data_IF_370942551105
#
_entry.id   IF_370942551105
#
_cell.length_a   1.000
_cell.length_b   1.000
_cell.length_c   1.000
_cell.angle_alpha   90.00
_cell.angle_beta   90.00
_cell.angle_gamma   90.00
#
_symmetry.space_group_name_H-M   'P 1'
#
loop_
_entity.id
_entity.type
_entity.pdbx_description
1 polymer ?
#
# COMPACT_ATOMS: atom_id res chain seq x y z
N UNK A 1 -7.56 -10.11 -4.33
CA UNK A 1 -8.34 -11.12 -4.21
C UNK A 1 -7.50 -12.24 -4.28
N UNK A 2 -6.63 -13.08 -5.41
CA UNK A 2 -6.37 -14.70 -4.85
C UNK A 2 -5.31 -14.60 -3.69
N UNK A 3 -4.80 -13.75 -3.30
CA UNK A 3 -3.61 -13.38 -2.28
C UNK A 3 -4.95 -13.52 -0.54
N UNK A 4 -5.53 -12.67 -0.83
CA UNK A 4 -6.72 -12.49 0.11
C UNK A 4 -7.27 -13.77 0.68
N UNK A 5 -8.53 -14.67 -0.46
CA UNK A 5 -8.47 -15.76 -0.60
C UNK A 5 -7.46 -17.28 0.15
N UNK A 6 -6.36 -17.30 -0.54
CA UNK A 6 -5.89 -18.10 0.06
C UNK A 6 -5.26 -17.97 1.66
N UNK A 7 -5.40 -16.92 2.15
CA UNK A 7 -5.18 -16.40 3.58
C UNK A 7 -6.60 -16.77 4.59
N UNK A 8 -7.64 -16.73 3.80
CA UNK A 8 -8.29 -16.36 4.52
C UNK A 8 -8.86 -18.01 4.97
N UNK A 9 -8.81 -19.10 4.11
CA UNK A 9 -8.79 -20.43 4.08
C UNK A 9 -7.84 -21.42 4.71
N UNK A 10 -6.44 -20.74 5.06
CA UNK A 10 -5.46 -21.18 5.97
C UNK A 10 -5.83 -21.24 7.23
N UNK A 11 -5.63 -22.52 7.64
CA UNK A 11 -6.29 -22.86 9.02
C UNK A 11 -5.33 -22.00 10.34
N UNK A 12 -3.82 -21.62 9.80
CA UNK A 12 -3.10 -20.85 10.64
C UNK A 12 -3.30 -18.93 10.44
N UNK A 13 -3.78 -18.89 9.84
CA UNK A 13 -4.44 -17.43 9.41
C UNK A 13 -5.35 -16.79 10.38
N UNK A 14 -4.62 -15.96 10.82
CA UNK A 14 -6.24 -15.11 11.40
C UNK A 14 -5.73 -13.37 11.53
N UNK A 15 -6.95 -13.20 10.78
CA UNK A 15 -7.12 -11.45 10.77
C UNK A 15 -6.56 -10.57 12.18
N UNK A 16 -5.70 -9.87 11.28
CA UNK A 16 -5.17 -8.92 12.69
C UNK A 16 -4.95 -7.52 11.84
N UNK A 17 -4.96 -6.45 12.63
CA UNK A 17 -5.17 -4.63 12.24
C UNK A 17 -3.87 -4.58 11.26
N UNK A 18 -2.94 -5.22 11.34
CA UNK A 18 -1.68 -5.07 10.60
C UNK A 18 -1.29 -5.25 9.24
N UNK A 19 -2.30 -6.52 8.94
CA UNK A 19 -2.24 -7.15 7.73
C UNK A 19 -3.92 -6.40 6.90
N UNK A 20 -4.58 -5.95 7.66
CA UNK A 20 -6.15 -4.81 7.53
C UNK A 20 -5.44 -3.54 6.72
N UNK A 21 -4.19 -3.09 7.98
CA UNK A 21 -3.81 -1.89 7.19
C UNK A 21 -2.74 -2.14 5.70
N UNK A 22 -1.77 -3.30 6.08
CA UNK A 22 -1.41 -3.54 4.70
C UNK A 22 -2.25 -3.63 3.65
N UNK A 23 -3.45 -4.10 3.46
CA UNK A 23 -3.90 -4.33 2.70
C UNK A 23 -4.73 -2.89 2.33
N UNK A 24 -5.05 -2.42 2.83
CA UNK A 24 -5.60 -0.86 3.17
C UNK A 24 -4.32 -0.42 1.98
N UNK A 25 -3.26 -0.31 2.57
CA UNK A 25 -2.10 0.58 2.15
C UNK A 25 -1.74 -0.31 -0.21
N UNK A 26 -1.79 -0.89 0.40
CA UNK A 26 -1.16 -2.06 -0.73
C UNK A 26 -2.26 -1.55 -1.83
N UNK A 27 -4.31 -1.65 -1.45
CA UNK A 27 -4.95 -1.17 -2.63
C UNK A 27 -4.87 0.31 -2.76
N UNK A 28 -5.17 1.01 -2.01
CA UNK A 28 -4.70 2.78 -2.37
C UNK A 28 -3.39 2.87 -2.84
N UNK A 29 -2.33 2.00 -2.82
CA UNK A 29 -1.21 2.87 -3.64
C UNK A 29 -0.83 2.11 -5.28
N UNK A 30 -1.93 0.92 -5.11
CA UNK A 30 -1.67 0.19 -6.46
C UNK A 30 -3.34 1.04 -7.31
N UNK A 31 -4.05 1.74 -6.44
CA UNK A 31 -5.18 2.78 -6.90
C UNK A 31 -4.57 3.94 -7.59
N UNK A 32 -3.56 4.56 -7.29
CA UNK A 32 -2.86 5.67 -8.05
C UNK A 32 -3.18 5.61 -9.26
N UNK A 33 -4.12 6.46 -9.77
CA UNK A 33 -3.75 6.92 -11.24
C UNK A 33 -5.22 6.66 -11.66
N UNK A 34 -5.93 5.16 -10.99
CA UNK A 34 -7.47 4.95 -11.29
C UNK A 34 -8.51 6.15 -11.54
N UNK A 35 -8.95 5.76 -12.98
CA UNK A 35 -9.85 6.46 -13.04
C UNK A 35 -11.08 5.85 -13.81
N UNK A 36 -12.16 5.74 -13.57
CA UNK A 36 -12.91 7.69 -12.70
C UNK A 36 -12.80 6.85 -11.15
N UNK A 37 -11.66 8.00 -10.31
CA UNK A 37 -11.62 8.33 -9.00
C UNK A 37 -12.53 7.50 -7.95
N UNK A 38 -14.15 8.32 -8.30
CA UNK A 38 -15.10 7.37 -7.33
C UNK A 38 -15.71 5.89 -7.40
N UNK A 39 -15.18 5.71 -8.52
CA UNK A 39 -15.34 4.13 -8.49
C UNK A 39 -14.41 3.14 -7.03
N UNK A 40 -13.29 3.60 -7.19
CA UNK A 40 -12.15 3.19 -6.10
C UNK A 40 -12.32 2.83 -4.84
N UNK A 41 -13.96 3.29 -4.58
CA UNK A 41 -14.35 2.59 -3.03
C UNK A 41 -15.10 1.52 -3.59
N UNK A 42 -16.06 1.86 -4.33
CA UNK A 42 -17.32 0.45 -4.44
C UNK A 42 -15.91 -0.90 -5.06
N UNK A 43 -14.81 -0.77 -5.81
CA UNK A 43 -13.76 -1.43 -6.25
C UNK A 43 -13.45 -2.35 -5.09
N UNK A 44 -12.76 -1.40 -3.83
CA UNK A 44 -12.26 -1.76 -2.55
C UNK A 44 -13.72 -2.82 -1.86
N UNK A 45 -14.89 -2.14 -1.65
CA UNK A 45 -15.58 -3.14 -1.24
C UNK A 45 -16.44 -4.50 -1.64
N UNK A 46 -16.23 -4.32 -3.00
CA UNK A 46 -16.62 -5.57 -3.75
C UNK A 46 -15.22 -6.29 -3.45
N UNK A 47 -13.58 -6.06 -3.07
CA UNK A 47 -12.91 -6.86 -3.40
C UNK A 47 -13.13 -8.06 -1.88
N UNK A 48 -13.48 -6.52 -0.73
CA UNK A 48 -13.66 -7.06 0.40
C UNK A 48 -14.58 -8.13 0.85
N UNK A 49 -15.99 -7.59 0.23
CA UNK A 49 -17.46 -8.73 0.20
C UNK A 49 -16.87 -10.20 -0.23
N UNK A 50 -16.40 -9.79 -1.85
CA UNK A 50 -15.90 -11.62 -2.68
C UNK A 50 -14.81 -12.31 -1.85
N UNK A 51 -14.29 -12.13 -0.85
CA UNK A 51 -13.62 -12.72 0.16
C UNK A 51 -14.20 -12.61 1.10
N UNK A 52 -15.75 -12.64 2.12
CA UNK A 52 -16.50 -12.54 3.13
C UNK A 52 -15.82 -12.01 4.40
N UNK A 53 -15.08 -10.54 3.39
CA UNK A 53 -14.61 -9.48 4.94
C UNK A 53 -15.82 -8.27 4.45
N UNK A 54 -15.49 -7.89 5.61
CA UNK A 54 -15.76 -6.38 6.15
C UNK A 54 -15.26 -5.20 5.44
N UNK A 55 -15.24 -4.55 4.14
CA UNK A 55 -14.58 -3.57 4.22
C UNK A 55 -14.27 -2.36 5.33
N UNK A 56 -15.48 -1.76 5.99
CA UNK A 56 -15.38 -0.85 6.65
C UNK A 56 -14.42 -1.02 7.81
N UNK A 57 -14.13 -2.52 8.86
CA UNK A 57 -13.46 -2.82 9.49
C UNK A 57 -12.30 -2.57 8.59
N UNK A 58 -11.41 -3.39 7.74
CA UNK A 58 -10.33 -3.24 7.40
C UNK A 58 -9.78 -1.68 7.18
N UNK A 59 -10.92 -0.47 6.61
CA UNK A 59 -10.56 1.48 6.72
C UNK A 59 -10.58 1.45 8.00
N UNK A 60 -11.22 1.15 9.12
CA UNK A 60 -11.17 1.48 10.41
C UNK A 60 -10.11 1.32 11.15
N UNK A 61 -9.69 0.44 10.92
CA UNK A 61 -7.93 -0.41 11.87
C UNK A 61 -7.24 0.06 10.93
N UNK A 62 -7.26 0.03 9.85
CA UNK A 62 -6.18 1.11 9.36
C UNK A 62 -5.75 2.62 9.38
N UNK A 63 -6.92 3.07 9.41
CA UNK A 63 -6.71 4.62 9.90
C UNK A 63 -6.32 4.57 11.52
N UNK A 64 -6.72 3.97 12.36
CA UNK A 64 -6.33 3.96 13.76
C UNK A 64 -5.22 3.32 13.64
N UNK A 65 -4.71 2.74 13.19
CA UNK A 65 -3.27 2.45 13.19
C UNK A 65 -2.04 3.29 12.57
N UNK A 66 -2.60 4.28 11.98
CA UNK A 66 -2.24 4.95 11.46
C UNK A 66 -2.08 6.28 12.04
N UNK A 67 -2.76 6.91 12.23
CA UNK A 67 -3.49 7.66 13.46
C UNK A 67 -1.96 7.72 14.92
N UNK A 68 -2.29 5.72 15.34
CA UNK A 68 -1.12 5.69 16.34
C UNK A 68 0.44 5.79 16.19
N UNK A 69 0.18 5.05 14.44
CA UNK A 69 1.73 5.27 13.95
C UNK A 69 2.64 7.03 14.21
N UNK A 70 1.36 7.57 13.88
CA UNK A 70 2.02 9.26 13.50
C UNK A 70 2.15 9.96 14.74
N UNK A 71 1.62 9.04 15.62
CA UNK A 71 1.48 9.73 17.42
C UNK A 71 3.07 9.25 18.40
N UNK A 72 3.92 8.40 17.42
CA UNK A 72 4.86 7.98 18.15
C UNK A 72 6.10 7.86 17.32
N UNK A 73 7.41 8.44 17.95
CA UNK A 73 8.39 8.43 17.65
C UNK A 73 9.18 6.98 16.89
N UNK A 74 9.45 7.19 16.07
CA UNK A 74 9.79 5.71 14.66
C UNK A 74 10.45 5.14 16.12
N UNK A 75 11.65 5.19 16.62
CA UNK A 75 12.37 4.25 17.80
C UNK A 75 11.64 3.71 18.85
N UNK A 76 10.39 4.39 19.03
CA UNK A 76 9.06 4.08 19.98
C UNK A 76 8.07 3.15 19.40
N UNK A 77 8.12 3.08 18.24
CA UNK A 77 7.20 2.08 17.50
C UNK A 77 8.33 0.96 16.95
N UNK A 78 9.58 1.05 17.05
CA UNK A 78 10.44 -0.44 16.84
C UNK A 78 10.48 -0.85 17.82
N UNK A 79 10.46 -0.73 19.08
CA UNK A 79 11.04 -0.85 20.59
C UNK A 79 9.71 -1.36 20.38
N UNK A 80 8.54 -1.42 20.20
CA UNK A 80 7.10 -1.77 20.79
C UNK A 80 6.88 -2.74 19.53
N UNK A 81 6.80 -2.45 18.23
CA UNK A 81 6.81 -3.12 17.12
C UNK A 81 7.51 -4.98 17.25
N UNK A 82 8.59 -4.70 18.29
CA UNK A 82 9.82 -5.66 18.09
C UNK A 82 9.52 -6.25 19.62
N UNK A 83 8.89 -6.05 20.15
CA UNK A 83 8.50 -6.42 21.45
C UNK A 83 9.22 -6.14 23.00
N UNK A 84 10.20 -5.36 22.40
CA UNK A 84 11.51 -4.67 23.24
C UNK A 84 10.60 -3.81 24.20
N UNK A 85 9.82 -2.96 24.03
CA UNK A 85 8.86 -2.33 25.39
C UNK A 85 7.35 -2.62 24.62
N UNK A 86 6.67 -2.45 25.83
CA UNK A 86 5.36 -2.78 25.58
C UNK A 86 4.60 -0.94 25.62
N UNK A 87 4.04 -1.04 24.69
CA UNK A 87 2.49 0.17 24.70
C UNK A 87 1.37 -0.03 25.26
N UNK A 88 0.70 0.98 26.23
CA UNK A 88 -0.40 0.86 27.27
C UNK A 88 -1.71 1.47 26.03
N UNK A 89 -1.12 2.47 24.89
CA UNK A 89 -1.85 2.82 23.89
C UNK A 89 -2.99 2.56 23.20
N UNK A 90 -2.50 0.32 22.79
CA UNK A 90 -3.54 0.07 22.28
C UNK A 90 -3.38 -1.53 22.71
N UNK A 91 -3.88 -1.74 23.97
CA UNK A 91 -3.86 -2.95 24.56
C UNK A 91 -3.85 -4.06 23.47
N UNK A 92 -5.29 -3.77 22.68
CA UNK A 92 -5.41 -4.89 21.77
C UNK A 92 -4.72 -5.47 20.98
N UNK A 93 -3.85 -4.44 20.22
CA UNK A 93 -3.02 -4.64 19.25
C UNK A 93 -1.91 -4.95 20.31
N UNK A 94 -1.13 -4.72 21.34
CA UNK A 94 -0.26 -5.07 22.17
C UNK A 94 -0.65 -7.02 22.23
N UNK A 95 -1.74 -6.98 22.96
CA UNK A 95 -1.78 -8.93 22.65
C UNK A 95 -1.70 -9.47 21.42
N UNK A 96 -2.27 -9.07 20.54
CA UNK A 96 -2.20 -9.63 19.17
C UNK A 96 -0.56 -9.76 19.05
N UNK A 97 0.16 -8.96 18.87
CA UNK A 97 1.70 -8.43 18.64
C UNK A 97 2.29 -10.09 19.60
N UNK A 98 2.09 -10.06 21.38
CA UNK A 98 2.51 -11.29 21.89
C UNK A 98 1.82 -12.28 21.34
N UNK A 99 1.03 -12.51 20.92
CA UNK A 99 0.66 -13.89 20.21
C UNK A 99 1.00 -13.59 19.13
N UNK A 100 1.40 -13.21 18.24
CA UNK A 100 2.21 -13.51 16.86
C UNK A 100 3.35 -14.04 17.01
N UNK A 101 4.24 -13.25 18.14
CA UNK A 101 5.58 -13.81 18.59
C UNK A 101 5.73 -15.05 19.11
N UNK A 102 4.08 -15.52 19.87
CA UNK A 102 4.25 -16.95 20.63
C UNK A 102 3.95 -17.91 19.70
N UNK A 103 3.66 -17.77 18.42
CA UNK A 103 2.75 -19.00 17.79
C UNK A 103 3.72 -19.12 16.84
N UNK A 104 4.20 -19.96 17.25
CA UNK A 104 5.18 -20.64 15.61
C UNK A 104 4.54 -21.01 14.45
N UNK A 105 3.27 -21.56 14.13
CA UNK A 105 2.84 -21.35 13.15
C UNK A 105 1.71 -20.20 12.49
N UNK A 106 2.15 -19.05 13.19
CA UNK A 106 2.06 -18.13 12.74
C UNK A 106 1.97 -17.84 10.78
N UNK A 107 0.72 -17.47 10.47
CA UNK A 107 0.90 -17.45 9.06
C UNK A 107 1.75 -16.15 8.31
N UNK A 108 2.34 -15.95 8.19
CA UNK A 108 3.12 -15.30 7.78
C UNK A 108 2.54 -14.95 6.57
N UNK A 109 2.51 -13.20 5.83
CA UNK A 109 2.14 -13.47 4.52
C UNK A 109 2.44 -11.71 4.20
N UNK A 110 2.74 -11.48 2.73
CA UNK A 110 3.12 -10.32 2.55
C UNK A 110 2.06 -8.90 2.82
N UNK A 111 0.84 -9.17 3.01
CA UNK A 111 -0.14 -8.19 2.97
C UNK A 111 0.57 -7.71 4.71
N UNK A 112 0.82 -8.73 6.07
CA UNK A 112 1.02 -8.50 7.14
C UNK A 112 2.75 -7.13 6.92
N UNK A 113 3.54 -7.83 6.45
CA UNK A 113 5.09 -7.38 6.33
C UNK A 113 4.64 -5.57 5.56
N UNK A 114 3.71 -5.45 4.67
CA UNK A 114 3.62 -4.15 4.13
C UNK A 114 2.63 -3.10 5.31
N UNK A 115 1.91 -3.76 6.25
CA UNK A 115 1.55 -3.28 6.99
C UNK A 115 2.50 -3.05 8.11
N UNK A 116 3.51 -3.45 8.66
CA UNK A 116 4.54 -2.98 9.44
C UNK A 116 5.51 -2.33 8.88
N UNK A 117 5.91 -2.42 7.49
CA UNK A 117 6.44 -1.17 6.92
C UNK A 117 5.93 0.14 6.62
N UNK A 118 4.08 -0.16 6.89
CA UNK A 118 3.35 1.72 6.62
C UNK A 118 3.43 2.07 7.69
N UNK A 119 3.27 1.13 9.15
CA UNK A 119 2.80 1.97 10.30
C UNK A 119 4.80 2.56 10.82
N UNK A 120 6.08 1.91 9.94
CA UNK A 120 7.08 3.25 10.24
C UNK A 120 7.21 4.17 9.23
N UNK A 121 7.05 3.97 7.73
CA UNK A 121 6.31 5.26 6.67
C UNK A 121 5.16 6.25 7.24
N UNK A 122 4.26 5.74 8.42
CA UNK A 122 3.81 7.11 8.79
C UNK A 122 3.82 7.73 10.39
N UNK A 123 5.02 6.81 10.68
CA UNK A 123 6.08 7.51 12.17
C UNK A 123 7.05 8.34 11.61
N UNK A 124 8.11 7.88 10.58
CA UNK A 124 9.14 8.64 9.89
C UNK A 124 9.36 8.12 8.29
N UNK A 125 8.95 8.97 7.46
CA UNK A 125 8.90 8.29 6.07
C UNK A 125 10.65 8.60 5.47
N UNK A 126 11.43 9.40 6.53
CA UNK A 126 12.71 9.59 5.93
C UNK A 126 13.37 8.32 6.33
N UNK A 127 13.12 7.81 7.69
CA UNK A 127 13.60 6.51 7.86
C UNK A 127 13.50 5.05 6.53
N UNK A 128 12.06 5.44 6.29
CA UNK A 128 11.98 4.05 5.32
C UNK A 128 12.58 4.05 4.01
N UNK A 129 13.06 5.55 3.47
CA UNK A 129 13.50 5.95 2.18
C UNK A 129 15.14 5.45 2.49
N UNK A 130 15.77 5.82 3.74
CA UNK A 130 17.20 5.73 3.91
C UNK A 130 17.19 3.69 4.02
N UNK A 131 17.96 3.32 3.22
CA UNK A 131 18.06 1.59 2.97
C UNK A 131 18.78 0.98 3.68
N UNK A 132 19.42 1.68 4.81
CA UNK A 132 19.99 0.96 6.29
C UNK A 132 19.53 1.09 7.57
N UNK A 133 18.42 2.30 7.20
CA UNK A 133 17.79 2.10 8.94
C UNK A 133 16.70 1.75 8.71
N UNK A 134 16.15 1.83 7.56
CA UNK A 134 14.91 0.73 6.96
C UNK A 134 15.23 -0.74 7.62
N UNK A 135 16.53 -1.58 6.79
CA UNK A 135 16.77 -2.44 6.92
C UNK A 135 17.10 -3.13 8.58
N UNK A 136 17.38 -1.59 9.59
CA UNK A 136 17.79 -2.17 10.76
C UNK A 136 16.45 -2.19 11.34
N UNK A 137 15.60 -1.85 11.01
CA UNK A 137 14.21 -1.65 11.69
C UNK A 137 13.57 -2.81 11.50
N UNK A 138 13.17 -3.12 10.41
CA UNK A 138 12.63 -4.64 10.03
C UNK A 138 13.30 -5.25 10.48
N UNK A 139 14.85 -5.77 10.37
CA UNK A 139 15.33 -6.98 10.99
C UNK A 139 15.10 -7.01 12.55
N UNK A 140 15.27 -5.86 12.73
CA UNK A 140 14.91 -5.65 14.34
C UNK A 140 13.00 -6.12 14.54
N UNK A 141 12.40 -5.22 14.27
CA UNK A 141 10.70 -6.08 14.19
C UNK A 141 10.87 -7.65 13.85
N UNK A 142 10.95 -8.13 12.82
CA UNK A 142 11.65 -9.92 12.40
C UNK A 142 11.80 -10.04 13.68
N UNK A 143 13.10 -10.06 14.14
CA UNK A 143 13.96 -10.72 15.37
C UNK A 143 12.44 -10.55 16.80
N UNK A 144 11.84 -9.37 16.92
CA UNK A 144 11.17 -9.27 18.14
C UNK A 144 9.66 -10.27 17.77
N UNK A 145 9.53 -10.35 16.35
CA UNK A 145 7.88 -11.24 16.10
C UNK A 145 8.63 -12.49 15.61
N UNK A 146 9.81 -12.79 15.76
CA UNK A 146 9.60 -14.68 15.68
C UNK A 146 9.66 -14.77 13.91
N UNK A 147 9.69 -13.49 13.18
CA UNK A 147 9.47 -13.90 11.49
C UNK A 147 11.01 -14.18 11.02
N UNK A 148 10.90 -14.53 9.55
CA UNK A 148 11.59 -14.61 8.95
C UNK A 148 11.85 -12.98 8.08
N UNK A 149 13.11 -12.84 8.89
CA UNK A 149 14.13 -11.95 8.40
C UNK A 149 14.24 -11.40 6.38
N UNK A 150 14.58 -12.92 5.82
CA UNK A 150 14.69 -13.31 4.78
C UNK A 150 13.39 -12.70 3.26
N UNK A 151 12.56 -13.42 4.11
CA UNK A 151 10.86 -13.24 3.68
C UNK A 151 10.72 -12.31 3.90
N UNK A 152 10.46 -11.25 4.82
CA UNK A 152 9.89 -10.16 5.11
C UNK A 152 10.98 -9.26 4.10
N UNK A 153 12.01 -9.08 3.97
CA UNK A 153 12.84 -8.51 3.65
C UNK A 153 12.45 -8.86 1.75
N UNK A 154 12.68 -9.70 1.50
CA UNK A 154 12.59 -9.97 -0.45
C UNK A 154 10.77 -9.13 -0.07
N UNK A 155 9.81 -9.72 0.38
CA UNK A 155 8.54 -9.04 0.14
C UNK A 155 8.85 -7.61 0.06
N UNK A 156 9.38 -6.88 0.70
CA UNK A 156 8.84 -5.56 0.99
C UNK A 156 9.65 -4.80 -0.07
N UNK A 157 10.96 -5.66 -0.52
CA UNK A 157 11.90 -5.13 -2.00
C UNK A 157 11.06 -5.17 -3.24
N UNK A 158 9.77 -6.64 -3.23
CA UNK A 158 9.31 -6.24 -3.90
C UNK A 158 8.47 -5.56 -4.27
N UNK A 159 7.47 -5.60 -3.47
CA UNK A 159 6.40 -4.58 -3.03
C UNK A 159 7.01 -2.76 -3.31
N UNK A 160 8.00 -2.54 -3.09
CA UNK A 160 8.69 -1.35 -3.35
C UNK A 160 9.29 -1.32 -5.06
N UNK A 161 9.73 -1.96 -5.68
CA UNK A 161 9.80 -2.17 -6.83
C UNK A 161 8.39 -2.48 -7.32
N UNK A 162 7.87 -3.25 -7.22
CA UNK A 162 6.27 -3.07 -7.80
C UNK A 162 5.54 -1.53 -7.91
N UNK A 163 5.98 -0.80 -6.79
CA UNK A 163 5.44 0.63 -6.14
C UNK A 163 6.47 1.33 -7.77
N UNK A 164 7.36 1.67 -7.23
CA UNK A 164 8.16 2.42 -8.62
C UNK A 164 7.71 2.16 -10.11
N UNK A 165 7.83 0.64 -10.57
CA UNK A 165 7.09 0.31 -11.81
C UNK A 165 5.71 0.67 -11.89
N UNK A 166 5.14 0.91 -10.89
CA UNK A 166 3.27 1.58 -11.48
C UNK A 166 4.39 2.99 -11.26
N UNK A 167 4.50 3.80 -10.74
CA UNK A 167 5.00 5.03 -10.62
C UNK A 167 5.33 5.45 -12.17
N UNK A 168 6.47 4.81 -12.86
CA UNK A 168 6.93 5.15 -13.40
C UNK A 168 5.77 5.00 -14.63
N UNK A 169 5.23 3.93 -14.87
CA UNK A 169 3.54 3.47 -16.06
C UNK A 169 2.88 4.59 -15.74
N UNK A 170 2.31 4.90 -14.34
CA UNK A 170 1.84 6.42 -14.94
C UNK A 170 2.05 7.56 -14.61
N UNK A 171 3.33 7.91 -15.15
CA UNK A 171 3.82 9.10 -16.05
C UNK A 171 3.34 8.87 -17.26
N UNK A 172 4.10 8.04 -18.16
CA UNK A 172 4.21 7.22 -19.17
C UNK A 172 2.61 7.27 -19.94
N UNK A 173 1.43 6.67 -19.03
CA UNK A 173 0.15 6.68 -19.40
C UNK A 173 -0.08 8.55 -19.48
N UNK A 174 0.21 9.47 -18.73
CA UNK A 174 -0.24 10.85 -18.70
C UNK A 174 0.31 11.63 -20.07
N UNK A 175 1.59 11.00 -19.76
CA UNK A 175 2.19 11.75 -21.33
C UNK A 175 1.36 11.62 -22.86
N UNK A 176 0.97 10.47 -22.54
CA UNK A 176 0.34 9.63 -23.83
C UNK A 176 -1.12 10.60 -23.89
N UNK A 177 -1.65 10.54 -22.85
CA UNK A 177 -3.09 10.89 -22.62
C UNK A 177 -3.31 12.72 -23.36
N UNK A 178 -1.50 13.07 -23.09
CA UNK A 178 -1.69 14.53 -23.35
C UNK A 178 -1.25 14.66 -24.89
N UNK A 179 -0.57 14.07 -24.96
CA UNK A 179 0.09 13.88 -26.95
C UNK A 179 -1.10 13.44 -27.82
N UNK A 180 -2.28 12.65 -27.39
CA UNK A 180 -3.34 12.36 -27.95
C UNK A 180 -4.25 13.37 -28.11
N UNK A 181 -4.17 14.21 -26.61
CA UNK A 181 -5.09 15.59 -26.72
C UNK A 181 -4.96 16.40 -27.89
N UNK A 182 -3.17 16.72 -27.54
CA UNK A 182 -2.98 18.14 -28.35
C UNK A 182 -2.89 17.25 -29.88
N UNK A 183 -3.13 16.43 -30.49
CA UNK A 183 -2.91 15.57 -32.01
C UNK A 183 -4.61 15.93 -31.95
N UNK A 184 -5.48 15.38 -30.95
CA UNK A 184 -7.17 15.88 -31.35
C UNK A 184 -7.09 17.57 -31.48
N UNK A 185 -7.03 18.62 -30.60
CA UNK A 185 -6.76 19.49 -30.71
C UNK A 185 -6.36 20.51 -31.89
N UNK A 186 -4.98 19.92 -32.67
CA UNK A 186 -4.63 20.17 -33.70
C UNK A 186 -5.39 19.80 -35.41
N UNK A 187 -5.95 18.57 -34.72
CA UNK A 187 -6.65 18.03 -36.48
C UNK A 187 -8.01 19.10 -36.39
N UNK A 188 -8.58 18.83 -34.64
CA UNK A 188 -9.46 19.91 -35.19
C UNK A 188 -9.64 21.00 -35.53
N UNK A 189 -8.92 22.21 -34.97
CA UNK A 189 -8.19 23.67 -36.12
C UNK A 189 -7.57 23.24 -37.24
N UNK A 190 -6.83 22.31 -37.79
CA UNK A 190 -6.91 22.24 -39.21
C UNK A 190 -8.24 21.63 -39.80
N UNK A 191 -9.56 20.95 -39.11
CA UNK A 191 -10.76 21.05 -40.26
C UNK A 191 -11.50 21.96 -40.11
N UNK A 192 -11.23 22.73 -39.01
CA UNK A 192 -11.96 24.77 -39.33
C UNK A 192 -11.37 25.60 -39.65
N UNK A 193 -9.98 25.35 -40.65
CA UNK A 193 -9.83 26.54 -41.33
C UNK A 193 -10.00 26.40 -42.82
N UNK A 194 -10.49 27.80 -42.40
CA UNK A 194 -11.33 28.48 -44.10
C UNK A 194 -10.24 28.23 -45.71
N UNK A 195 -11.09 27.52 -46.25
CA UNK A 195 -10.31 27.14 -47.59
C UNK A 195 -10.70 28.48 -48.21
N UNK A 196 -9.58 28.93 -48.21
CA UNK A 196 -9.14 30.21 -49.38
C UNK A 196 -9.70 29.58 -50.95
N UNK A 197 -10.62 30.47 -51.15
CA UNK A 197 -10.75 29.77 -52.83
C UNK A 197 -9.52 30.62 -53.63
N UNK A 198 -9.05 29.66 -54.86
CA UNK A 198 -7.99 29.82 -55.19
C UNK A 198 -7.72 31.47 -56.09
N UNK A 199 -7.43 32.62 -56.26
CA UNK A 199 -7.41 33.72 -56.71
C UNK A 199 -6.67 33.46 -58.35
N UNK A 200 -7.88 34.16 -59.14
CA UNK A 200 -8.08 33.78 -60.59
C UNK A 200 -6.61 35.05 -60.97
N UNK A 201 -5.76 34.63 -61.80
CA UNK A 201 -4.63 35.41 -62.27
C UNK A 201 -5.31 36.10 -63.48
N UNK A 202 -5.04 37.54 -64.07
CA UNK A 202 -5.23 38.36 -64.28
C UNK A 202 -4.18 39.32 -64.60
#
# INVERSE_FOLDING_TARGET
MVEMHLLSVNVDFSYNPIYALGVVTTFDRFMQGYQPERDKESIFHAICQAVEQEAQRYRHDAERLQTLAKSLAANDLIAWLSQTNHLNQDPDLQLQLQAIANNSQFKYNRLFAIGLFSLLEQSDPDLVKDDKQRTDAINTIAAGLHLSEDKLSKDLELYRSNLEKMSQALVVMADMISADRKKREQRQQQSTAPVTPPTANE
#
